data_IF_297000546975
#
_entry.id   IF_297000546975
#
_cell.length_a   1.000
_cell.length_b   1.000
_cell.length_c   1.000
_cell.angle_alpha   90.00
_cell.angle_beta   90.00
_cell.angle_gamma   90.00
#
_symmetry.space_group_name_H-M   'P 1'
#
loop_
_entity.id
_entity.type
_entity.pdbx_description
1 polymer ?
#
# COMPACT_ATOMS: atom_id res chain seq x y z
N UNK A 1 -7.63 -34.73 32.46
CA UNK A 1 -6.73 -35.51 31.86
C UNK A 1 -7.06 -35.08 30.52
N UNK A 2 -5.98 -34.36 30.31
CA UNK A 2 -5.28 -34.62 28.81
C UNK A 2 -3.69 -34.30 29.13
N UNK A 3 -3.39 -35.57 28.81
CA UNK A 3 -1.85 -35.98 28.60
C UNK A 3 -2.05 -37.26 27.46
N UNK A 4 -2.14 -36.67 26.47
CA UNK A 4 -1.83 -37.23 24.85
C UNK A 4 -0.24 -36.79 24.69
N UNK A 5 0.29 -37.76 25.90
CA UNK A 5 1.69 -37.77 24.73
C UNK A 5 1.61 -37.79 23.50
N UNK A 6 1.76 -37.12 22.62
CA UNK A 6 1.82 -37.26 21.26
C UNK A 6 3.46 -38.31 21.02
N UNK A 7 2.90 -39.50 20.23
CA UNK A 7 4.72 -40.11 20.07
C UNK A 7 4.59 -39.92 18.99
N UNK A 8 6.34 -39.35 19.29
CA UNK A 8 7.33 -39.01 18.20
C UNK A 8 7.36 -39.47 16.67
N UNK A 9 6.88 -41.15 16.96
CA UNK A 9 6.64 -41.29 15.79
C UNK A 9 5.22 -40.58 14.72
N UNK A 10 4.54 -39.67 15.17
CA UNK A 10 3.13 -39.40 15.06
C UNK A 10 3.56 -38.54 14.17
N UNK A 11 4.14 -37.07 15.08
CA UNK A 11 4.84 -36.20 14.26
C UNK A 11 6.07 -36.35 13.40
N UNK A 12 6.59 -37.31 13.66
CA UNK A 12 8.05 -37.65 12.31
C UNK A 12 6.84 -38.35 11.16
N UNK A 13 5.91 -38.85 11.10
CA UNK A 13 4.83 -39.39 10.21
C UNK A 13 3.79 -38.05 9.44
N UNK A 14 3.26 -37.23 10.12
CA UNK A 14 2.82 -35.60 9.77
C UNK A 14 3.76 -34.93 8.45
N UNK A 15 5.64 -34.59 9.32
CA UNK A 15 6.20 -33.92 8.41
C UNK A 15 6.62 -34.58 7.36
N UNK A 16 7.11 -35.76 7.55
CA UNK A 16 7.16 -36.63 6.28
C UNK A 16 6.23 -36.46 5.34
N UNK A 17 4.78 -36.96 5.84
CA UNK A 17 3.54 -36.83 4.66
C UNK A 17 3.71 -35.14 4.34
N UNK A 18 3.72 -34.05 5.13
CA UNK A 18 3.95 -32.67 4.55
C UNK A 18 4.73 -32.24 3.79
N UNK A 19 6.29 -32.67 3.94
CA UNK A 19 7.53 -32.66 2.99
C UNK A 19 6.82 -33.14 1.45
N UNK A 20 6.53 -34.38 1.09
CA UNK A 20 6.22 -35.12 0.22
C UNK A 20 4.85 -34.36 -0.11
N UNK A 21 3.97 -33.80 0.34
CA UNK A 21 3.19 -33.43 -0.39
C UNK A 21 3.63 -32.17 -1.01
N UNK A 22 4.52 -31.35 -0.26
CA UNK A 22 5.24 -29.93 -1.32
C UNK A 22 6.51 -30.59 -1.89
N UNK A 23 7.15 -31.68 -1.90
CA UNK A 23 8.00 -31.66 -3.16
C UNK A 23 7.00 -32.37 -4.56
N UNK A 24 5.63 -33.17 -4.09
CA UNK A 24 5.24 -33.36 -5.52
C UNK A 24 4.15 -32.22 -5.81
N UNK A 25 4.05 -31.31 -5.22
CA UNK A 25 3.79 -29.59 -5.91
C UNK A 25 4.58 -28.82 -6.30
N UNK A 26 6.16 -29.03 -5.91
CA UNK A 26 7.02 -28.69 -6.53
C UNK A 26 7.67 -29.91 -7.73
N UNK A 27 6.57 -30.09 -8.64
CA UNK A 27 6.69 -30.76 -10.08
C UNK A 27 7.94 -30.01 -10.46
N UNK A 28 9.10 -30.45 -11.00
CA UNK A 28 10.34 -30.17 -11.47
C UNK A 28 9.83 -28.63 -13.18
N UNK A 29 9.54 -27.68 -12.64
CA UNK A 29 9.81 -27.00 -14.08
C UNK A 29 10.94 -26.91 -14.63
N UNK A 30 11.44 -27.99 -15.21
CA UNK A 30 13.27 -28.29 -15.84
C UNK A 30 13.44 -27.40 -16.91
N UNK A 31 12.46 -26.28 -17.39
CA UNK A 31 12.56 -25.55 -18.58
C UNK A 31 13.13 -24.13 -18.03
N UNK A 32 13.43 -23.78 -16.64
CA UNK A 32 14.26 -22.41 -16.82
C UNK A 32 15.09 -22.45 -17.84
N UNK A 33 15.86 -23.24 -18.39
CA UNK A 33 16.94 -23.11 -19.16
C UNK A 33 16.50 -22.93 -21.03
N UNK A 34 15.03 -23.64 -21.14
CA UNK A 34 14.70 -23.19 -22.04
C UNK A 34 13.49 -21.48 -22.13
N UNK A 35 13.26 -21.38 -21.31
CA UNK A 35 12.16 -19.78 -20.96
C UNK A 35 13.77 -19.06 -20.91
N UNK A 36 14.88 -18.97 -20.13
CA UNK A 36 15.58 -18.30 -20.43
C UNK A 36 16.38 -18.04 -21.78
N UNK A 37 15.99 -19.05 -22.77
CA UNK A 37 17.08 -19.23 -24.07
C UNK A 37 15.77 -18.39 -24.50
N UNK A 38 14.85 -18.50 -24.80
CA UNK A 38 13.96 -17.99 -25.63
C UNK A 38 13.70 -16.32 -24.77
N UNK A 39 13.51 -16.00 -23.76
CA UNK A 39 13.79 -14.52 -23.72
C UNK A 39 14.91 -14.13 -24.13
N UNK A 40 16.18 -14.60 -24.33
CA UNK A 40 17.49 -14.49 -24.73
C UNK A 40 17.40 -13.88 -26.35
N UNK A 41 16.89 -14.87 -26.58
CA UNK A 41 16.10 -15.02 -28.73
C UNK A 41 15.27 -13.91 -28.67
N UNK A 42 14.45 -13.34 -27.70
CA UNK A 42 13.67 -12.50 -28.41
C UNK A 42 14.06 -10.92 -28.12
N UNK A 43 14.97 -10.76 -26.97
CA UNK A 43 15.86 -9.57 -26.82
C UNK A 43 16.55 -9.71 -28.15
N UNK A 44 17.27 -10.71 -28.56
CA UNK A 44 18.19 -10.58 -29.89
C UNK A 44 17.54 -9.90 -30.81
N UNK A 45 16.42 -10.18 -31.44
CA UNK A 45 14.99 -10.12 -32.08
C UNK A 45 14.76 -8.48 -32.14
N UNK A 46 14.38 -8.03 -31.17
CA UNK A 46 13.90 -6.71 -30.85
C UNK A 46 14.79 -5.79 -30.58
N UNK A 47 16.61 -5.70 -30.16
CA UNK A 47 17.84 -5.18 -30.70
C UNK A 47 18.09 -5.03 -32.40
N UNK A 48 17.69 -5.90 -32.83
CA UNK A 48 17.80 -6.06 -34.22
C UNK A 48 17.09 -5.20 -35.10
N UNK A 49 15.38 -5.23 -34.61
CA UNK A 49 14.09 -4.01 -35.23
C UNK A 49 14.43 -2.81 -34.98
N UNK A 50 15.39 -2.69 -33.55
CA UNK A 50 15.34 -1.33 -33.48
C UNK A 50 16.49 -0.36 -34.30
N UNK A 51 17.41 -1.64 -34.77
CA UNK A 51 18.50 -1.04 -35.86
C UNK A 51 18.31 -1.17 -37.36
N UNK A 52 17.07 -1.32 -37.49
CA UNK A 52 16.67 -1.14 -39.08
C UNK A 52 15.46 0.08 -39.21
N UNK A 53 15.30 0.89 -37.97
CA UNK A 53 14.39 2.16 -38.24
C UNK A 53 15.50 2.99 -38.62
N UNK A 54 16.87 3.30 -37.96
CA UNK A 54 17.22 4.75 -38.16
C UNK A 54 18.43 4.85 -39.39
N UNK A 55 18.12 4.02 -40.53
CA UNK A 55 18.44 4.04 -41.59
C UNK A 55 17.77 4.41 -42.43
N UNK A 56 16.96 5.16 -42.55
CA UNK A 56 15.43 5.82 -43.48
C UNK A 56 14.89 6.60 -43.74
N UNK A 57 15.84 7.49 -42.83
CA UNK A 57 15.46 8.95 -42.91
C UNK A 57 16.63 10.66 -42.90
N UNK A 58 17.70 10.02 -44.34
CA UNK A 58 17.72 10.79 -44.62
C UNK A 58 17.46 11.14 -46.58
N UNK A 59 17.19 12.26 -47.17
CA UNK A 59 16.42 12.75 -48.51
C UNK A 59 15.01 12.95 -48.09
N UNK A 60 14.16 14.03 -48.59
CA UNK A 60 14.19 15.22 -49.68
C UNK A 60 14.10 16.59 -49.37
N UNK A 61 14.39 17.37 -50.01
CA UNK A 61 14.53 18.84 -49.42
C UNK A 61 13.55 19.53 -49.33
N UNK A 62 13.94 20.90 -48.71
CA UNK A 62 12.73 22.15 -48.67
C UNK A 62 12.46 22.59 -50.02
N UNK A 63 11.15 23.22 -50.52
CA UNK A 63 10.95 24.69 -51.12
C UNK A 63 9.70 25.14 -50.81
N UNK A 64 9.99 26.22 -50.49
CA UNK A 64 9.50 27.47 -50.36
C UNK A 64 8.45 27.87 -51.33
N UNK A 65 7.06 28.24 -50.75
CA UNK A 65 6.70 29.75 -51.75
C UNK A 65 5.24 30.25 -51.17
N UNK A 66 5.33 31.47 -51.02
CA UNK A 66 3.76 32.03 -50.04
C UNK A 66 2.86 32.46 -51.29
N UNK A 67 1.34 32.12 -51.09
CA UNK A 67 0.46 33.81 -51.11
C UNK A 67 -0.43 33.60 -51.24
N UNK A 68 -1.21 34.46 -50.51
CA UNK A 68 -2.49 35.43 -50.61
C UNK A 68 -3.88 34.21 -50.59
N UNK A 69 -4.60 35.38 -49.41
CA UNK A 69 -6.01 35.64 -49.89
C UNK A 69 -6.47 35.70 -51.06
N UNK A 70 -8.08 34.70 -51.62
CA UNK A 70 -9.09 35.33 -52.64
C UNK A 70 -10.40 34.64 -51.86
N UNK A 71 -11.63 35.09 -51.52
CA UNK A 71 -12.84 34.82 -52.27
C UNK A 71 -13.91 34.30 -51.79
N UNK A 72 -14.60 34.15 -51.12
CA UNK A 72 -16.44 34.27 -51.71
C UNK A 72 -17.02 32.93 -52.60
N UNK A 73 -18.38 33.23 -52.52
CA UNK A 73 -19.57 32.93 -51.56
C UNK A 73 -20.76 31.84 -51.88
N UNK A 74 -21.60 31.75 -51.66
CA UNK A 74 -22.70 31.36 -52.10
C UNK A 74 -22.98 29.43 -51.57
N UNK A 75 -24.10 28.93 -51.04
CA UNK A 75 -25.20 29.66 -50.79
C UNK A 75 -26.20 29.10 -49.79
N UNK A 76 -26.78 29.67 -48.74
CA UNK A 76 -28.10 28.80 -48.85
C UNK A 76 -29.19 28.24 -48.38
N UNK A 77 -29.10 28.26 -46.95
CA UNK A 77 -31.03 27.59 -46.91
C UNK A 77 -31.68 27.87 -45.66
N UNK A 78 -32.08 29.23 -45.41
CA UNK A 78 -33.41 28.95 -44.50
C UNK A 78 -34.06 27.91 -44.33
N UNK A 79 -34.68 27.79 -42.98
CA UNK A 79 -35.90 27.22 -42.56
C UNK A 79 -35.65 27.13 -41.05
N UNK A 80 -36.79 27.83 -41.05
CA UNK A 80 -37.39 28.56 -39.38
C UNK A 80 -37.62 27.41 -38.71
N UNK A 81 -37.17 27.22 -37.83
CA UNK A 81 -37.87 26.51 -36.79
C UNK A 81 -37.60 27.13 -34.79
N UNK A 82 -38.59 28.14 -34.56
CA UNK A 82 -39.02 28.18 -33.22
C UNK A 82 -38.29 27.59 -32.30
N UNK A 83 -37.15 28.11 -31.97
CA UNK A 83 -36.56 27.42 -30.37
C UNK A 83 -37.42 28.23 -29.26
N UNK A 84 -38.13 27.80 -28.76
CA UNK A 84 -38.73 28.33 -27.36
C UNK A 84 -37.48 28.46 -26.40
N UNK A 85 -36.99 29.35 -25.81
CA UNK A 85 -36.02 29.97 -24.77
C UNK A 85 -36.16 29.20 -23.19
N UNK A 86 -35.48 27.87 -23.98
CA UNK A 86 -35.43 27.45 -22.09
C UNK A 86 -34.69 27.75 -21.50
N UNK A 87 -34.65 27.69 -20.19
CA UNK A 87 -34.87 28.74 -18.79
C UNK A 87 -33.59 28.18 -18.00
N UNK A 88 -32.43 29.17 -18.01
CA UNK A 88 -30.72 28.98 -17.46
C UNK A 88 -30.87 27.60 -16.37
N UNK A 89 -30.31 26.80 -16.68
CA UNK A 89 -30.25 25.70 -15.39
C UNK A 89 -29.06 26.36 -14.77
N UNK A 90 -28.67 25.95 -13.08
CA UNK A 90 -27.26 25.68 -12.86
C UNK A 90 -25.67 25.32 -13.87
N UNK A 91 -25.34 26.17 -14.33
CA UNK A 91 -24.34 25.24 -14.84
C UNK A 91 -23.27 24.55 -13.92
N UNK A 92 -23.61 23.33 -14.00
CA UNK A 92 -22.96 22.00 -13.56
C UNK A 92 -21.31 22.47 -14.25
N UNK A 93 -20.07 22.73 -12.99
CA UNK A 93 -19.17 23.55 -12.95
C UNK A 93 -18.19 22.26 -13.31
N UNK A 94 -17.80 21.82 -14.45
CA UNK A 94 -16.94 20.78 -15.38
C UNK A 94 -15.53 21.36 -14.62
N UNK A 95 -14.86 21.11 -13.42
CA UNK A 95 -13.67 21.57 -12.90
C UNK A 95 -12.67 20.93 -13.68
N UNK A 96 -12.03 21.68 -13.94
CA UNK A 96 -10.86 21.18 -15.03
C UNK A 96 -9.72 20.13 -13.65
N UNK A 97 -9.00 19.22 -14.89
CA UNK A 97 -8.46 18.44 -14.22
C UNK A 97 -7.00 19.34 -14.07
N UNK A 98 -6.82 19.52 -12.07
CA UNK A 98 -5.50 19.99 -11.51
C UNK A 98 -5.61 21.42 -11.18
N UNK A 99 -7.04 21.59 -10.61
CA UNK A 99 -7.43 23.17 -10.22
C UNK A 99 -6.95 22.43 -9.05
N UNK A 100 -6.37 23.20 -8.25
CA UNK A 100 -5.99 23.49 -6.32
C UNK A 100 -7.82 23.54 -5.30
N UNK A 101 -7.58 22.20 -4.78
CA UNK A 101 -8.58 21.93 -3.96
C UNK A 101 -8.79 23.54 -2.89
N UNK A 102 -9.93 24.16 -2.63
CA UNK A 102 -9.74 25.16 -1.96
C UNK A 102 -9.85 24.95 -0.65
N UNK A 103 -8.75 25.52 0.13
CA UNK A 103 -7.97 25.60 1.42
C UNK A 103 -8.69 25.86 2.95
N UNK A 104 -10.11 26.00 2.25
CA UNK A 104 -10.59 26.06 3.61
C UNK A 104 -12.12 24.74 4.11
N UNK A 105 -11.61 23.35 3.55
CA UNK A 105 -12.72 22.65 3.40
C UNK A 105 -11.54 21.50 4.82
N UNK A 106 -11.04 21.43 4.86
CA UNK A 106 -10.33 20.80 6.02
C UNK A 106 -11.44 20.84 7.74
N UNK A 107 -12.06 21.80 7.94
CA UNK A 107 -12.70 21.79 9.29
C UNK A 107 -14.12 21.16 9.40
N UNK A 108 -14.21 20.32 8.55
CA UNK A 108 -15.79 19.51 8.38
C UNK A 108 -15.46 18.10 8.36
N UNK A 109 -14.18 17.34 8.86
CA UNK A 109 -13.75 16.35 9.37
C UNK A 109 -13.61 15.77 10.68
N UNK A 110 -13.93 15.24 11.04
CA UNK A 110 -14.07 14.53 12.88
C UNK A 110 -12.81 14.73 12.98
N UNK A 111 -12.36 15.00 14.31
CA UNK A 111 -11.01 15.43 14.72
C UNK A 111 -10.72 14.15 15.35
N UNK A 112 -11.69 13.13 15.70
CA UNK A 112 -11.14 11.64 15.87
C UNK A 112 -11.28 10.55 14.44
N UNK A 113 -11.11 11.35 13.66
CA UNK A 113 -10.73 10.34 12.22
C UNK A 113 -9.86 10.07 12.21
N UNK A 114 -9.43 8.61 11.77
CA UNK A 114 -8.10 8.07 11.40
C UNK A 114 -7.88 8.31 10.24
N UNK A 115 -6.16 8.74 9.79
CA UNK A 115 -5.15 8.71 8.61
C UNK A 115 -5.32 7.42 8.40
N UNK A 116 -5.91 7.56 6.64
CA UNK A 116 -5.36 6.33 5.95
C UNK A 116 -4.84 6.91 4.64
N UNK A 117 -3.42 6.22 4.29
CA UNK A 117 -2.43 6.35 3.62
C UNK A 117 -2.03 5.73 2.75
N UNK A 118 -1.28 6.14 1.75
CA UNK A 118 -0.94 4.95 0.36
C UNK A 118 -0.65 5.33 -0.30
N UNK A 119 1.08 5.57 -0.89
CA UNK A 119 1.88 6.19 -1.38
C UNK A 119 1.79 7.49 -1.30
N UNK A 120 1.30 8.61 -2.24
CA UNK A 120 1.16 10.33 -2.06
C UNK A 120 -0.18 10.00 -1.31
N UNK A 121 -0.66 9.74 -1.55
CA UNK A 121 -2.40 9.72 -1.20
C UNK A 121 -2.81 9.42 0.26
N UNK A 122 -3.53 10.06 0.68
CA UNK A 122 -3.96 10.15 2.15
C UNK A 122 -5.96 10.49 1.81
N UNK A 123 -6.43 9.84 3.24
CA UNK A 123 -7.52 10.47 3.29
C UNK A 123 -8.20 9.84 4.84
N UNK A 124 -9.33 10.69 5.11
CA UNK A 124 -9.71 10.03 6.91
C UNK A 124 -10.94 9.46 6.73
N UNK A 125 -10.96 8.37 7.71
CA UNK A 125 -12.06 7.22 7.93
C UNK A 125 -12.56 7.24 9.34
N UNK A 126 -13.72 6.96 9.82
CA UNK A 126 -14.06 6.61 10.98
C UNK A 126 -12.84 5.33 11.72
N UNK A 127 -12.65 5.99 13.10
CA UNK A 127 -11.51 5.36 13.60
C UNK A 127 -12.23 3.32 13.41
N UNK A 128 -13.69 3.16 13.88
CA UNK A 128 -13.81 1.55 13.78
C UNK A 128 -13.83 1.18 12.13
N UNK A 129 -13.44 1.92 11.14
CA UNK A 129 -13.19 1.16 9.95
C UNK A 129 -11.89 -0.15 10.47
N UNK A 130 -12.11 -1.04 9.73
CA UNK A 130 -11.05 -1.97 9.75
C UNK A 130 -9.96 -1.69 8.42
N UNK A 131 -9.18 -2.97 8.54
CA UNK A 131 -8.01 -2.80 7.17
C UNK A 131 -8.56 -4.23 6.33
N UNK A 132 -8.30 -3.92 5.08
CA UNK A 132 -8.39 -5.19 4.14
C UNK A 132 -7.55 -4.96 2.92
N UNK A 133 -7.85 -6.06 2.02
CA UNK A 133 -7.29 -5.46 0.58
C UNK A 133 -8.26 -4.73 -0.30
N UNK A 134 -7.75 -4.23 -1.25
CA UNK A 134 -8.39 -3.49 -2.46
C UNK A 134 -8.20 -4.92 -3.83
N UNK A 135 -9.16 -4.82 -4.41
CA UNK A 135 -8.83 -5.32 -5.69
C UNK A 135 -8.23 -4.98 -6.24
N UNK A 136 -7.57 -6.14 -6.93
CA UNK A 136 -6.54 -5.58 -8.41
C UNK A 136 -7.27 -6.13 -9.70
N UNK A 137 -6.67 -5.32 -10.71
CA UNK A 137 -6.92 -5.60 -12.14
C UNK A 137 -6.00 -6.72 -12.34
N UNK A 138 -6.95 -7.64 -13.15
CA UNK A 138 -6.91 -9.08 -13.74
C UNK A 138 -5.35 -9.01 -14.61
N UNK A 139 -4.72 -9.63 -14.32
CA UNK A 139 -3.51 -10.34 -14.77
C UNK A 139 -4.47 -10.58 -16.25
N UNK A 140 -3.80 -9.79 -17.37
CA UNK A 140 -4.65 -10.23 -18.95
C UNK A 140 -4.30 -11.92 -19.15
N UNK A 141 -5.96 -11.77 -19.20
CA UNK A 141 -6.15 -13.76 -19.40
C UNK A 141 -7.41 -14.09 -18.31
N UNK A 142 -7.66 -13.63 -17.31
CA UNK A 142 -8.84 -13.89 -16.59
C UNK A 142 -10.28 -12.80 -17.11
N UNK A 143 -11.05 -13.76 -17.41
CA UNK A 143 -12.40 -13.03 -18.13
C UNK A 143 -13.14 -11.88 -17.15
N UNK A 144 -13.18 -12.26 -16.13
CA UNK A 144 -14.36 -11.81 -15.53
C UNK A 144 -14.26 -11.54 -14.37
N UNK A 145 -14.14 -10.18 -14.06
CA UNK A 145 -14.54 -8.91 -12.87
C UNK A 145 -12.60 -8.36 -12.37
N UNK A 146 -12.70 -8.26 -11.29
CA UNK A 146 -11.55 -7.52 -10.62
C UNK A 146 -11.33 -8.81 -9.43
N UNK A 147 -10.05 -8.68 -9.30
CA UNK A 147 -10.01 -10.17 -8.58
C UNK A 147 -8.87 -9.34 -7.02
N UNK A 148 -9.80 -9.90 -6.32
CA UNK A 148 -9.08 -9.89 -4.83
C UNK A 148 -8.17 -11.13 -4.32
N UNK A 149 -6.58 -10.33 -3.98
CA UNK A 149 -6.18 -11.13 -3.43
C UNK A 149 -5.81 -11.37 -2.36
N UNK A 150 -6.62 -12.15 -1.48
CA UNK A 150 -6.48 -11.91 -0.11
C UNK A 150 -7.74 -12.32 0.89
N UNK A 151 -7.50 -13.17 2.16
CA UNK A 151 -8.47 -13.14 2.94
C UNK A 151 -9.64 -12.33 2.71
N UNK A 152 -10.70 -13.00 2.35
CA UNK A 152 -12.15 -12.36 2.36
C UNK A 152 -12.15 -11.18 3.15
N UNK A 153 -12.29 -9.96 2.48
CA UNK A 153 -12.12 -9.32 3.33
C UNK A 153 -12.78 -9.15 4.85
N UNK A 154 -11.67 -9.04 5.79
CA UNK A 154 -11.78 -9.47 6.99
C UNK A 154 -11.55 -8.00 7.62
N UNK A 155 -12.88 -7.92 8.67
CA UNK A 155 -12.35 -6.54 9.74
C UNK A 155 -11.76 -6.84 10.39
N UNK A 156 -10.69 -6.21 10.58
CA UNK A 156 -9.56 -6.14 11.68
C UNK A 156 -10.08 -4.50 12.54
N UNK A 157 -10.81 -4.74 13.87
CA UNK A 157 -10.86 -3.99 14.47
C UNK A 157 -9.95 -3.27 14.83
N UNK A 158 -9.56 -2.60 15.46
CA UNK A 158 -7.99 -1.88 16.06
C UNK A 158 -7.66 -2.92 17.01
N UNK A 159 -8.46 -3.16 17.84
CA UNK A 159 -7.66 -4.15 19.30
C UNK A 159 -8.07 -5.25 18.85
N UNK A 160 -8.09 -5.70 17.68
CA UNK A 160 -8.70 -7.32 17.24
C UNK A 160 -7.44 -8.29 17.09
N UNK A 161 -6.95 -9.13 17.86
CA UNK A 161 -5.71 -10.12 17.28
C UNK A 161 -6.10 -11.06 16.06
N UNK A 162 -5.03 -11.04 14.81
CA UNK A 162 -5.64 -11.36 13.43
C UNK A 162 -6.53 -12.64 13.28
N UNK A 163 -6.37 -13.75 14.40
CA UNK A 163 -7.52 -14.78 14.62
C UNK A 163 -9.14 -14.44 14.83
N UNK A 164 -9.51 -13.49 14.98
CA UNK A 164 -10.66 -13.29 15.01
C UNK A 164 -11.30 -12.02 14.66
N UNK A 165 -10.84 -11.74 13.42
CA UNK A 165 -11.64 -10.61 11.93
C UNK A 165 -13.01 -11.36 12.23
N UNK A 166 -14.29 -10.04 12.14
CA UNK A 166 -14.96 -10.13 11.66
C UNK A 166 -15.21 -10.12 10.07
N UNK A 167 -15.92 -10.67 9.44
CA UNK A 167 -16.11 -10.69 7.85
C UNK A 167 -17.05 -9.67 7.82
N UNK A 168 -18.07 -9.04 8.76
CA UNK A 168 -18.65 -7.84 8.27
C UNK A 168 -18.14 -6.20 8.63
N UNK A 169 -18.67 -5.51 8.04
CA UNK A 169 -18.13 -3.85 8.25
C UNK A 169 -17.07 -3.10 7.16
N UNK A 170 -17.06 -2.08 7.49
CA UNK A 170 -16.52 -0.91 6.64
C UNK A 170 -15.31 -0.71 6.98
N UNK A 171 -14.18 -1.44 6.04
CA UNK A 171 -12.83 -1.05 5.43
C UNK A 171 -11.61 -0.17 4.62
N UNK A 172 -10.86 -0.28 5.01
CA UNK A 172 -9.93 0.49 3.83
C UNK A 172 -8.58 -0.69 3.15
N UNK A 173 -9.05 -0.76 2.06
CA UNK A 173 -8.44 -1.73 1.25
C UNK A 173 -7.15 -1.45 0.49
N UNK A 174 -6.19 -2.01 0.21
CA UNK A 174 -4.54 -1.45 -0.56
C UNK A 174 -4.43 -2.85 -1.38
N UNK A 175 -3.41 -2.39 -2.45
CA UNK A 175 -3.41 -3.34 -3.25
C UNK A 175 -2.19 -4.24 -2.51
N UNK A 176 -2.39 -4.79 -1.58
CA UNK A 176 -1.44 -5.86 -0.98
C UNK A 176 -1.57 -7.23 -1.07
N UNK A 177 -1.06 -8.08 -1.71
CA UNK A 177 -0.95 -9.72 -1.82
C UNK A 177 -1.13 -10.14 -0.03
N UNK A 178 -2.40 -10.37 0.85
CA UNK A 178 -2.68 -10.69 1.84
C UNK A 178 -1.90 -12.23 2.22
N UNK A 179 -2.35 -13.04 1.25
CA UNK A 179 -1.86 -14.53 1.22
C UNK A 179 -1.73 -14.83 -0.01
N UNK A 180 -0.91 -15.59 -0.03
CA UNK A 180 -0.23 -16.43 -1.68
C UNK A 180 -1.61 -17.22 -2.57
N UNK A 181 -2.88 -17.22 -1.48
CA UNK A 181 -3.85 -17.82 -2.00
C UNK A 181 -4.97 -16.61 -2.39
N UNK A 182 -5.12 -16.43 -3.66
CA UNK A 182 -5.85 -15.54 -4.55
C UNK A 182 -7.78 -15.88 -4.36
N UNK A 183 -8.71 -15.44 -4.14
CA UNK A 183 -10.02 -15.84 -3.69
C UNK A 183 -10.72 -15.18 -4.68
N UNK A 184 -11.53 -15.59 -5.76
CA UNK A 184 -12.58 -14.64 -6.56
C UNK A 184 -13.32 -14.22 -5.64
N UNK A 185 -13.09 -12.47 -5.08
CA UNK A 185 -13.99 -12.21 -4.02
C UNK A 185 -15.33 -12.24 -4.59
N UNK A 186 -16.39 -11.78 -3.77
CA UNK A 186 -17.68 -12.03 -3.81
C UNK A 186 -17.83 -10.04 -4.59
N UNK A 187 -19.06 -9.78 -4.76
CA UNK A 187 -19.54 -8.16 -4.65
C UNK A 187 -19.47 -7.66 -3.28
N UNK A 188 -18.98 -6.64 -3.32
CA UNK A 188 -18.57 -5.87 -2.05
C UNK A 188 -20.20 -5.57 -1.44
N UNK A 189 -20.61 -5.94 -0.68
CA UNK A 189 -22.28 -5.26 -0.43
C UNK A 189 -21.67 -4.17 1.29
N UNK A 190 -20.56 -4.04 1.51
CA UNK A 190 -20.40 -3.06 2.99
C UNK A 190 -19.64 -2.01 2.43
N UNK A 191 -19.58 -0.81 3.17
CA UNK A 191 -18.59 0.07 2.76
C UNK A 191 -17.61 0.38 3.25
N UNK A 192 -16.67 0.79 2.38
CA UNK A 192 -15.24 0.79 1.85
C UNK A 192 -14.57 1.69 1.32
N UNK A 193 -13.14 1.80 1.41
CA UNK A 193 -11.86 2.99 0.77
C UNK A 193 -11.17 1.52 0.14
N UNK A 194 -10.98 2.02 -1.19
CA UNK A 194 -9.95 1.17 -1.84
C UNK A 194 -8.88 2.24 -2.76
N UNK A 195 -7.68 2.00 -1.87
CA UNK A 195 -6.48 2.66 -2.73
C UNK A 195 -6.19 1.98 -3.87
N UNK A 196 -5.55 2.26 -4.87
CA UNK A 196 -5.16 2.04 -6.19
C UNK A 196 -6.22 1.24 -6.62
N UNK A 197 -7.74 1.37 -6.71
CA UNK A 197 -8.34 0.24 -7.39
C UNK A 197 -8.57 0.75 -8.79
N UNK A 198 -9.56 -0.46 -9.27
CA UNK A 198 -8.98 -1.10 -10.51
C UNK A 198 -10.21 -0.90 -11.79
N UNK A 199 -11.08 0.27 -10.75
CA UNK A 199 -12.52 0.76 -11.52
C UNK A 199 -12.29 1.79 -12.05
N UNK A 200 -12.85 2.25 -13.32
CA UNK A 200 -12.89 3.44 -13.90
C UNK A 200 -13.58 4.57 -12.88
N UNK A 201 -13.46 5.73 -12.95
CA UNK A 201 -13.65 7.15 -11.97
C UNK A 201 -14.92 6.86 -12.64
N UNK A 202 -16.01 7.48 -11.91
CA UNK A 202 -16.98 7.92 -11.73
C UNK A 202 -18.24 7.44 -10.55
N UNK A 203 -19.87 7.63 -10.89
CA UNK A 203 -20.41 7.31 -9.55
C UNK A 203 -21.10 6.23 -10.19
N UNK A 204 -21.30 4.78 -9.09
CA UNK A 204 -21.79 3.73 -9.82
C UNK A 204 -23.05 3.07 -8.04
N UNK A 205 -24.12 2.42 -8.58
CA UNK A 205 -24.93 2.19 -7.21
C UNK A 205 -24.76 0.73 -7.12
N UNK A 206 -24.70 0.30 -6.53
CA UNK A 206 -24.36 -1.36 -5.96
C UNK A 206 -25.27 -2.16 -5.01
N UNK A 207 -26.36 -1.90 -5.01
CA UNK A 207 -27.55 -2.31 -4.67
C UNK A 207 -27.48 -1.85 -3.09
N UNK A 208 -28.58 -2.04 -2.28
CA UNK A 208 -28.28 -2.03 -0.94
C UNK A 208 -28.37 -0.75 -0.04
N UNK A 209 -28.36 0.55 -1.09
CA UNK A 209 -28.11 1.87 -0.84
C UNK A 209 -27.02 2.07 -0.65
N UNK A 210 -26.08 1.42 -1.48
CA UNK A 210 -24.45 1.81 -1.11
C UNK A 210 -24.06 2.16 -2.71
N UNK A 211 -23.78 3.98 -2.11
CA UNK A 211 -23.21 4.25 -3.39
C UNK A 211 -21.34 4.33 -3.65
N UNK A 212 -21.07 4.11 -4.36
CA UNK A 212 -19.48 4.11 -4.54
C UNK A 212 -19.21 5.20 -5.81
N UNK A 213 -18.41 6.08 -5.14
CA UNK A 213 -17.31 7.10 -6.04
C UNK A 213 -16.33 6.91 -6.69
N UNK A 214 -15.62 6.67 -7.11
CA UNK A 214 -14.15 6.68 -8.03
C UNK A 214 -13.92 7.78 -8.81
N UNK A 215 -12.36 7.85 -7.94
CA UNK A 215 -11.68 9.50 -8.29
C UNK A 215 -10.35 9.26 -8.37
N UNK A 216 -9.71 10.25 -9.57
CA UNK A 216 -8.15 9.88 -9.63
C UNK A 216 -7.50 10.78 -8.30
N UNK A 217 -6.66 10.68 -7.90
CA UNK A 217 -5.81 11.15 -7.12
C UNK A 217 -4.21 10.52 -6.80
N UNK A 218 -3.25 11.67 -7.42
CA UNK A 218 -1.83 10.94 -7.25
C UNK A 218 -1.56 9.63 -8.36
N UNK A 219 -2.06 10.08 -9.03
CA UNK A 219 -1.65 9.48 -10.25
C UNK A 219 -2.49 7.43 -9.83
N UNK A 220 -3.14 7.51 -8.81
CA UNK A 220 -3.75 6.04 -8.51
C UNK A 220 -5.56 6.44 -8.38
N UNK A 221 -6.47 6.04 -9.06
CA UNK A 221 -7.67 5.58 -8.48
C UNK A 221 -8.27 5.21 -6.94
N UNK A 222 -8.82 5.95 -6.17
CA UNK A 222 -9.53 6.15 -4.88
C UNK A 222 -11.08 5.96 -5.13
N UNK A 223 -11.39 4.29 -4.84
CA UNK A 223 -13.05 4.25 -4.69
C UNK A 223 -13.29 4.30 -3.31
N UNK A 224 -14.89 5.25 -3.04
CA UNK A 224 -15.16 5.36 -1.69
C UNK A 224 -16.70 4.67 -2.04
N UNK A 225 -16.88 3.37 -1.04
CA UNK A 225 -18.58 3.32 -0.74
C UNK A 225 -19.07 3.39 0.44
N UNK A 226 -20.50 4.38 0.48
CA UNK A 226 -20.97 4.14 1.57
C UNK A 226 -22.83 4.03 1.49
N UNK A 227 -23.16 4.11 2.68
CA UNK A 227 -24.79 3.97 2.36
C UNK A 227 -25.34 5.39 2.90
N UNK A 228 -24.64 6.07 3.46
CA UNK A 228 -24.52 7.61 3.71
C UNK A 228 -23.63 7.94 2.87
N UNK A 229 -24.69 8.93 2.36
CA UNK A 229 -23.99 10.28 1.30
C UNK A 229 -23.33 11.25 2.13
N UNK A 230 -24.13 11.79 3.70
CA UNK A 230 -23.04 12.97 3.56
C UNK A 230 -21.25 12.40 4.70
N UNK A 231 -21.66 10.96 4.56
CA UNK A 231 -20.27 10.35 5.42
C UNK A 231 -19.61 9.98 3.97
N UNK A 232 -19.83 9.69 3.31
CA UNK A 232 -19.23 9.58 1.77
C UNK A 232 -18.64 10.77 1.09
N UNK A 233 -19.22 11.76 1.56
CA UNK A 233 -19.21 13.07 1.08
C UNK A 233 -17.54 13.81 2.66
N UNK A 234 -17.64 13.35 3.34
CA UNK A 234 -16.45 13.91 4.30
C UNK A 234 -15.41 13.14 4.36
N UNK A 235 -15.33 11.91 4.03
CA UNK A 235 -14.59 10.92 3.51
C UNK A 235 -13.88 11.35 2.29
N UNK A 236 -14.36 11.65 1.05
CA UNK A 236 -13.93 12.04 0.21
C UNK A 236 -13.08 13.51 0.12
N UNK A 237 -14.29 14.58 0.74
CA UNK A 237 -13.40 15.84 0.89
C UNK A 237 -12.27 16.05 1.77
N UNK A 238 -11.68 14.76 2.26
CA UNK A 238 -10.86 14.68 3.28
C UNK A 238 -9.59 14.17 2.10
N UNK A 239 -9.96 13.27 1.14
CA UNK A 239 -8.46 12.72 0.51
C UNK A 239 -7.60 14.18 -0.19
N UNK A 240 -6.11 13.74 -0.16
CA UNK A 240 -5.38 14.95 -0.56
C UNK A 240 -4.05 13.86 -1.08
N UNK A 241 -3.03 14.96 -1.56
CA UNK A 241 -2.33 14.49 -2.42
C UNK A 241 -1.30 14.79 -1.36
N UNK A 242 0.21 14.20 -1.36
CA UNK A 242 1.27 14.58 -0.69
C UNK A 242 2.45 13.55 -0.93
N UNK A 243 3.33 14.67 -0.29
CA UNK A 243 5.12 13.95 -0.22
C UNK A 243 4.90 13.36 0.84
N UNK A 244 4.40 13.68 2.12
CA UNK A 244 4.27 13.86 3.47
C UNK A 244 2.64 13.37 4.07
N UNK A 245 2.84 12.27 4.74
CA UNK A 245 1.28 12.66 4.75
C UNK A 245 0.87 13.17 6.52
N UNK A 246 -0.27 13.25 7.04
CA UNK A 246 -0.58 13.74 7.88
C UNK A 246 -0.17 12.98 9.34
N UNK A 247 0.40 11.49 9.28
CA UNK A 247 0.96 11.11 10.45
C UNK A 247 2.77 11.55 10.50
N UNK A 248 3.22 12.33 8.99
CA UNK A 248 4.41 12.38 8.78
C UNK A 248 5.18 11.87 7.96
N UNK A 249 4.59 10.71 7.64
CA UNK A 249 4.87 9.56 6.81
C UNK A 249 5.46 10.12 5.56
N UNK A 250 6.52 9.95 4.68
CA UNK A 250 6.90 10.48 3.15
C UNK A 250 6.60 9.40 2.69
N UNK A 251 5.54 9.45 1.14
CA UNK A 251 5.65 8.83 0.43
C UNK A 251 6.06 7.90 -0.29
N UNK A 252 7.29 8.26 -0.70
CA UNK A 252 8.78 7.32 -1.18
C UNK A 252 9.45 7.40 -0.48
N UNK A 253 10.75 6.78 0.32
CA UNK A 253 12.07 6.21 0.85
C UNK A 253 12.58 5.79 -0.25
N UNK A 254 13.90 5.88 -0.53
CA UNK A 254 15.10 5.44 -0.91
C UNK A 254 15.27 4.50 0.72
N UNK A 255 15.98 3.12 0.60
CA UNK A 255 16.39 2.47 1.37
C UNK A 255 17.54 2.61 1.29
N UNK A 256 18.21 2.70 2.54
CA UNK A 256 19.47 3.41 2.89
C UNK A 256 20.01 2.27 3.16
N UNK A 257 21.46 1.79 2.23
CA UNK A 257 22.06 0.62 3.13
C UNK A 257 22.77 0.95 4.48
N UNK A 258 23.55 0.51 5.15
CA UNK A 258 24.11 0.75 6.69
C UNK A 258 25.50 1.87 6.26
N UNK A 259 25.83 1.58 5.14
CA UNK A 259 27.18 2.47 4.20
C UNK A 259 26.89 3.47 4.17
N UNK A 260 25.36 3.99 3.89
CA UNK A 260 25.26 5.60 3.66
C UNK A 260 24.87 6.35 4.35
N UNK A 261 24.39 6.03 5.66
CA UNK A 261 24.03 6.51 6.70
C UNK A 261 24.92 7.20 7.32
N UNK A 262 25.03 8.86 7.32
CA UNK A 262 25.89 9.80 8.32
C UNK A 262 25.53 9.79 9.97
N UNK A 263 26.65 9.86 10.69
CA UNK A 263 26.22 10.05 12.03
C UNK A 263 25.39 10.91 12.89
N UNK A 264 25.15 11.56 11.76
CA UNK A 264 23.62 12.59 11.87
C UNK A 264 22.31 11.50 11.68
N UNK A 265 21.94 11.09 10.98
CA UNK A 265 21.02 9.95 10.60
C UNK A 265 21.02 8.73 11.81
N UNK A 266 21.99 8.83 12.61
CA UNK A 266 22.14 8.01 13.88
C UNK A 266 21.41 8.41 14.74
N UNK A 267 20.57 7.73 15.71
CA UNK A 267 19.78 7.78 16.41
C UNK A 267 20.07 6.86 17.80
N UNK A 268 20.88 8.13 18.47
CA UNK A 268 21.60 7.93 19.29
C UNK A 268 20.28 7.60 21.30
N UNK A 269 20.37 6.27 20.95
CA UNK A 269 19.51 5.03 21.94
C UNK A 269 19.89 6.55 23.47
N UNK A 270 21.22 6.21 23.44
CA UNK A 270 21.39 7.00 25.17
C UNK A 270 21.31 8.33 24.72
N UNK A 271 21.20 9.03 24.19
CA UNK A 271 20.70 10.71 24.06
C UNK A 271 18.89 11.11 24.28
N UNK A 272 18.22 9.63 23.93
CA UNK A 272 16.85 9.50 24.47
C UNK A 272 16.77 9.09 26.06
N UNK A 273 17.60 8.18 26.62
CA UNK A 273 17.57 7.38 27.66
C UNK A 273 17.25 8.57 28.66
N UNK A 274 16.04 8.42 29.83
CA UNK A 274 15.94 9.24 30.45
C UNK A 274 14.94 10.52 30.37
N UNK A 275 15.23 10.72 28.98
CA UNK A 275 13.94 11.47 28.49
C UNK A 275 12.73 11.32 28.62
N UNK A 276 11.60 13.10 28.73
CA UNK A 276 10.10 12.53 28.95
C UNK A 276 9.50 13.73 28.40
N UNK A 277 10.21 14.06 26.99
CA UNK A 277 9.35 15.50 26.41
C UNK A 277 9.22 14.49 24.76
N UNK A 278 8.38 13.38 25.03
CA UNK A 278 8.39 12.41 23.75
C UNK A 278 6.28 13.23 23.09
N UNK A 279 6.68 13.42 21.85
CA UNK A 279 5.44 13.86 21.69
C UNK A 279 4.92 12.83 20.56
N UNK A 280 5.29 11.56 20.85
CA UNK A 280 4.13 10.13 19.85
C UNK A 280 5.53 9.69 18.44
N UNK A 281 4.81 8.81 18.27
CA UNK A 281 5.66 8.18 17.32
C UNK A 281 4.99 7.62 15.35
N UNK A 282 5.38 8.59 14.80
CA UNK A 282 5.09 8.17 13.54
C UNK A 282 5.53 6.06 13.21
N UNK A 283 4.44 5.73 12.57
CA UNK A 283 4.84 4.16 11.96
C UNK A 283 4.62 4.56 10.81
N UNK A 284 6.02 4.24 10.09
CA UNK A 284 5.44 4.10 8.29
C UNK A 284 6.03 2.55 7.63
N UNK A 285 5.17 2.03 7.27
CA UNK A 285 5.08 0.71 6.06
C UNK A 285 5.47 1.11 5.04
N UNK A 286 6.70 0.51 4.28
CA UNK A 286 7.05 0.90 2.72
C UNK A 286 6.73 -0.73 2.41
N UNK A 287 6.76 -0.63 1.01
CA UNK A 287 7.03 -1.36 0.02
C UNK A 287 8.30 -1.35 -0.43
N UNK A 288 9.31 -2.75 -0.34
CA UNK A 288 10.71 -2.81 -0.78
C UNK A 288 10.68 -3.53 -2.31
N UNK A 289 9.64 -3.69 -2.67
CA UNK A 289 10.03 -4.42 -4.11
C UNK A 289 10.22 -3.17 -5.39
N UNK A 290 10.24 -2.11 -5.30
CA UNK A 290 10.64 -1.38 -6.12
C UNK A 290 12.30 -1.17 -5.54
N UNK A 291 13.28 -1.95 -6.04
CA UNK A 291 14.97 -1.30 -5.74
C UNK A 291 15.42 -0.27 -6.46
N UNK A 292 14.39 0.91 -6.61
CA UNK A 292 15.10 2.20 -6.77
C UNK A 292 14.24 2.80 -5.25
N UNK A 293 12.84 2.88 -5.29
CA UNK A 293 12.35 3.78 -4.17
C UNK A 293 11.68 2.66 -3.64
N UNK A 294 11.27 2.95 -2.14
CA UNK A 294 10.01 2.25 -1.77
C UNK A 294 9.38 3.07 -1.07
N UNK A 295 7.68 2.41 -1.48
CA UNK A 295 6.46 3.50 -1.51
C UNK A 295 6.00 3.15 -0.42
N UNK A 296 5.30 4.19 -0.04
CA UNK A 296 4.31 4.11 1.38
C UNK A 296 3.16 3.32 0.50
N UNK A 297 3.18 1.86 2.02
CA UNK A 297 2.00 1.17 2.13
C UNK A 297 1.17 1.59 3.29
N UNK A 298 1.73 2.01 4.53
CA UNK A 298 0.39 2.57 5.35
C UNK A 298 1.06 3.14 6.44
N UNK A 299 0.74 4.15 6.84
CA UNK A 299 0.94 5.17 8.18
C UNK A 299 0.06 5.33 9.35
N UNK A 300 0.70 5.31 10.72
CA UNK A 300 -0.43 5.58 11.57
C UNK A 300 0.64 6.50 12.74
N UNK A 301 0.36 7.27 13.55
CA UNK A 301 0.90 7.42 14.88
C UNK A 301 0.43 6.80 15.59
N UNK A 302 1.33 6.57 16.51
CA UNK A 302 0.99 6.42 18.01
C UNK A 302 1.33 7.85 19.06
N UNK A 303 0.75 7.83 20.37
CA UNK A 303 0.86 8.39 21.06
C UNK A 303 2.45 8.41 22.12
N UNK A 304 2.43 9.42 22.82
CA UNK A 304 3.86 9.73 23.72
C UNK A 304 3.93 8.35 24.78
N UNK A 305 2.65 7.88 25.08
CA UNK A 305 2.39 6.53 26.28
C UNK A 305 3.75 5.56 25.60
N UNK A 306 3.00 5.40 24.70
CA UNK A 306 3.47 3.93 23.71
C UNK A 306 4.89 3.91 22.79
N UNK A 307 5.35 6.02 22.37
CA UNK A 307 6.88 5.66 21.98
C UNK A 307 7.56 5.51 23.16
N UNK A 308 7.08 6.51 24.44
CA UNK A 308 8.43 6.12 25.48
C UNK A 308 8.55 4.78 25.85
N UNK A 309 7.09 3.95 25.87
CA UNK A 309 7.42 1.94 26.59
C UNK A 309 8.23 1.56 25.12
N UNK A 310 8.06 2.18 23.72
CA UNK A 310 8.89 0.80 22.94
C UNK A 310 10.42 1.83 22.92
N UNK A 311 10.59 2.65 23.32
CA UNK A 311 12.33 3.06 23.52
C UNK A 311 13.16 2.62 24.46
N UNK A 312 12.34 2.28 25.68
CA UNK A 312 12.62 1.89 27.20
C UNK A 312 12.30 0.05 27.27
N UNK A 313 11.76 -0.04 26.03
CA UNK A 313 12.20 -1.77 25.73
C UNK A 313 13.10 -2.18 24.74
N UNK A 314 12.87 -0.90 23.59
CA UNK A 314 14.56 -1.02 22.73
C UNK A 314 15.74 -1.23 23.63
N UNK A 315 16.06 -0.22 24.68
CA UNK A 315 17.38 0.10 25.27
C UNK A 315 17.74 -1.90 26.11
N UNK A 316 16.64 -2.27 26.60
CA UNK A 316 17.19 -3.58 27.12
C UNK A 316 16.71 -4.96 26.14
N UNK A 317 16.65 -4.50 24.77
CA UNK A 317 16.36 -5.36 23.99
C UNK A 317 17.55 -6.23 23.51
N UNK A 318 17.69 -7.21 23.51
CA UNK A 318 19.05 -8.29 23.00
C UNK A 318 19.50 -7.76 21.88
N UNK A 319 20.82 -7.86 21.51
CA UNK A 319 21.92 -8.02 19.96
C UNK A 319 20.84 -9.76 19.38
N UNK A 320 20.21 -9.21 18.21
CA UNK A 320 20.30 -10.69 17.32
C UNK A 320 21.34 -11.67 17.52
N UNK A 321 20.99 -12.92 17.72
CA UNK A 321 22.06 -14.03 17.21
C UNK A 321 22.65 -14.45 16.08
N UNK A 322 21.96 -13.82 15.01
CA UNK A 322 22.06 -14.17 13.65
C UNK A 322 21.54 -12.82 12.76
N UNK A 323 22.84 -12.78 11.99
CA UNK A 323 22.39 -11.72 11.14
C UNK A 323 21.85 -12.12 10.11
N UNK A 324 20.73 -11.72 9.75
CA UNK A 324 20.13 -11.83 8.77
C UNK A 324 20.45 -11.61 7.13
N UNK A 325 20.71 -12.13 6.39
CA UNK A 325 21.03 -12.04 4.95
C UNK A 325 19.56 -12.69 3.99
N UNK A 326 18.62 -11.94 4.02
CA UNK A 326 17.30 -11.93 3.26
C UNK A 326 16.96 -11.07 2.55
N UNK A 327 16.39 -11.68 1.50
CA UNK A 327 16.08 -10.70 0.34
C UNK A 327 14.65 -9.98 1.26
N UNK A 328 14.90 -8.17 0.41
CA UNK A 328 13.62 -7.44 0.66
C UNK A 328 12.12 -7.81 0.40
N UNK A 329 11.61 -7.26 1.26
CA UNK A 329 9.52 -8.05 1.30
C UNK A 329 9.37 -6.10 1.58
N UNK A 330 9.62 -5.91 3.08
CA UNK A 330 8.99 -4.47 3.44
C UNK A 330 9.69 -4.21 4.47
N UNK A 331 10.12 -2.67 4.37
CA UNK A 331 10.46 -2.18 5.35
C UNK A 331 9.76 -1.24 6.61
N UNK A 332 9.81 -1.17 7.64
CA UNK A 332 9.17 -0.28 8.52
C UNK A 332 10.28 0.86 9.18
N UNK A 333 9.57 2.04 9.58
CA UNK A 333 10.18 3.30 9.72
C UNK A 333 9.29 3.97 10.52
N UNK A 334 10.24 3.87 11.51
CA UNK A 334 9.78 4.47 13.35
C UNK A 334 10.30 5.70 12.90
N UNK A 335 9.63 6.75 13.43
CA UNK A 335 9.83 7.88 13.51
C UNK A 335 9.54 8.52 15.20
N UNK A 336 10.34 8.52 16.23
CA UNK A 336 10.26 9.10 17.20
C UNK A 336 9.94 10.70 17.34
N UNK A 337 8.67 11.38 18.00
CA UNK A 337 8.84 13.10 17.98
C UNK A 337 9.53 13.59 19.47
N UNK A 338 10.35 13.67 19.18
CA UNK A 338 11.28 14.03 20.26
C UNK A 338 11.95 15.49 19.93
N UNK A 339 11.78 16.84 20.83
CA UNK A 339 11.87 18.03 20.30
C UNK A 339 13.21 18.21 20.04
N UNK A 340 13.10 18.94 18.87
CA UNK A 340 14.88 19.05 18.39
C UNK A 340 15.52 18.11 17.96
N UNK A 341 14.46 16.51 17.84
CA UNK A 341 15.08 15.36 16.71
C UNK A 341 14.53 15.32 15.76
N UNK A 342 15.89 14.56 14.77
CA UNK A 342 15.15 14.45 13.26
C UNK A 342 15.61 12.78 13.46
N UNK A 343 15.43 12.18 14.28
CA UNK A 343 15.70 11.04 14.97
C UNK A 343 14.56 9.86 13.77
N UNK A 344 15.58 9.20 13.25
CA UNK A 344 14.68 7.94 12.16
C UNK A 344 15.24 6.87 13.22
N UNK A 345 14.29 5.54 13.03
CA UNK A 345 14.23 4.43 13.54
C UNK A 345 14.10 3.32 12.48
N UNK A 346 14.59 2.72 11.60
CA UNK A 346 14.28 2.14 10.67
C UNK A 346 14.41 0.80 11.03
N UNK A 347 12.91 -0.35 11.35
CA UNK A 347 12.96 -1.58 11.43
C UNK A 347 12.26 -2.15 10.35
N UNK A 348 13.57 -2.90 9.85
CA UNK A 348 13.68 -3.85 8.51
C UNK A 348 13.32 -5.03 8.73
N UNK A 349 11.82 -5.29 7.96
CA UNK A 349 11.57 -6.53 8.39
C UNK A 349 11.97 -7.79 6.99
N UNK A 350 13.17 -8.11 7.71
CA UNK A 350 13.41 -8.98 6.41
C UNK A 350 13.39 -10.31 6.74
N UNK A 351 12.49 -11.08 6.78
CA UNK A 351 11.76 -11.68 6.61
C UNK A 351 12.39 -12.78 8.21
N UNK A 352 13.09 -12.39 9.34
CA UNK A 352 14.28 -12.01 10.31
C UNK A 352 13.44 -11.22 10.98
N UNK A 353 13.53 -11.43 12.44
CA UNK A 353 12.92 -10.54 13.27
C UNK A 353 14.10 -9.63 14.65
N UNK A 354 14.68 -8.39 13.85
CA UNK A 354 15.68 -8.17 14.10
C UNK A 354 15.28 -6.12 13.44
N UNK A 355 14.79 -5.21 14.41
CA UNK A 355 15.59 -4.26 14.69
C UNK A 355 16.98 -3.62 14.10
N UNK A 356 17.01 -2.76 12.81
CA UNK A 356 18.26 -1.76 12.62
C UNK A 356 17.86 -0.40 13.55
N UNK A 357 18.66 -0.78 14.87
CA UNK A 357 18.59 0.56 15.94
C UNK A 357 19.77 1.28 15.28
N UNK A 358 19.19 2.63 15.01
CA UNK A 358 20.61 3.17 13.94
C UNK A 358 21.86 4.03 15.14
N UNK A 359 21.82 3.11 16.21
CA UNK A 359 23.23 3.18 16.89
C UNK A 359 24.43 2.54 16.40
N UNK A 360 24.15 2.28 15.13
CA UNK A 360 25.36 0.97 14.54
C UNK A 360 25.15 -0.33 14.77
N UNK A 361 24.18 -0.49 15.97
CA UNK A 361 23.76 -1.85 16.43
C UNK A 361 22.37 -2.32 15.73
N UNK A 362 22.44 -3.66 16.25
CA UNK A 362 20.89 -4.23 15.77
C UNK A 362 20.48 -4.83 16.92
N UNK A 363 18.94 -4.54 17.05
CA UNK A 363 18.29 -5.18 18.18
C UNK A 363 17.33 -6.24 18.11
N UNK A 364 16.84 -6.89 18.60
CA UNK A 364 15.74 -8.39 18.40
C UNK A 364 14.40 -7.97 18.34
N UNK A 365 13.59 -7.96 17.97
CA UNK A 365 12.40 -7.46 17.47
C UNK A 365 12.13 -8.03 19.12
N UNK A 366 11.06 -7.97 19.54
CA UNK A 366 10.49 -8.62 20.61
C UNK A 366 8.83 -8.55 21.20
N UNK A 367 8.38 -9.68 21.30
CA UNK A 367 6.83 -9.37 21.56
C UNK A 367 6.44 -8.10 22.25
N UNK A 368 7.26 -7.40 23.20
CA UNK A 368 7.26 -6.87 24.13
C UNK A 368 7.93 -5.33 23.48
N UNK A 369 8.80 -5.13 22.67
CA UNK A 369 9.18 -3.59 22.04
C UNK A 369 8.47 -3.70 20.72
N UNK A 370 7.82 -5.14 20.34
CA UNK A 370 6.73 -4.69 19.19
C UNK A 370 5.31 -4.32 19.61
N UNK A 371 4.97 -4.96 20.74
CA UNK A 371 3.48 -4.07 20.96
C UNK A 371 3.02 -2.81 20.92
N UNK A 372 3.78 -1.99 21.49
CA UNK A 372 3.33 -0.22 21.68
C UNK A 372 2.79 0.22 19.79
N UNK A 373 3.87 -0.30 19.09
CA UNK A 373 3.72 0.80 17.97
C UNK A 373 3.13 -0.31 16.87
N UNK A 374 3.15 -2.15 17.16
CA UNK A 374 2.41 -2.72 15.77
C UNK A 374 1.14 -3.56 15.85
N UNK A 375 0.40 -2.53 17.09
CA UNK A 375 -0.93 -2.79 17.19
C UNK A 375 -1.73 -1.75 16.35
N UNK A 376 -2.89 -1.94 15.51
CA UNK A 376 -3.55 -1.27 14.24
C UNK A 376 -2.77 -2.18 13.38
N UNK A 377 -3.45 -1.37 11.88
CA UNK A 377 -3.34 -1.98 10.42
C UNK A 377 -2.25 -2.66 10.29
N UNK A 378 -0.86 -2.15 10.57
CA UNK A 378 0.66 -2.66 10.85
C UNK A 378 0.29 -3.94 10.39
N UNK A 379 -0.21 -5.32 11.45
CA UNK A 379 0.09 -6.34 11.30
C UNK A 379 -0.39 -7.15 9.85
N UNK A 380 -1.42 -6.57 9.07
CA UNK A 380 -1.95 -6.28 7.69
C UNK A 380 -1.10 -6.21 6.56
N UNK A 381 -0.52 -5.67 6.77
CA UNK A 381 0.30 -5.48 5.62
C UNK A 381 2.16 -6.51 5.17
N UNK A 382 2.06 -7.65 6.66
CA UNK A 382 3.31 -8.62 6.59
C UNK A 382 2.52 -9.70 5.93
N UNK A 383 3.08 -10.40 4.94
CA UNK A 383 2.16 -11.44 4.45
C UNK A 383 2.83 -12.62 4.52
N UNK A 384 4.01 -12.31 4.95
CA UNK A 384 5.08 -13.33 5.59
C UNK A 384 5.65 -12.84 6.46
N UNK A 385 4.98 -13.62 7.49
CA UNK A 385 5.68 -13.72 8.58
C UNK A 385 7.25 -14.38 8.74
N UNK A 386 7.97 -14.02 9.79
CA UNK A 386 9.47 -14.66 9.39
C UNK A 386 9.15 -16.28 9.20
N UNK A 387 9.82 -16.83 8.61
CA UNK A 387 9.70 -18.42 8.40
C UNK A 387 10.10 -18.65 9.29
N UNK A 388 9.54 -19.66 10.09
CA UNK A 388 9.57 -19.84 11.42
C UNK A 388 8.46 -19.99 12.29
N UNK A 389 8.21 -21.05 13.04
CA UNK A 389 7.09 -20.82 14.38
C UNK A 389 7.19 -20.22 15.47
N UNK A 390 8.59 -19.97 15.56
CA UNK A 390 9.57 -19.13 17.18
C UNK A 390 9.43 -17.69 17.03
N UNK A 391 9.83 -17.10 16.41
CA UNK A 391 9.11 -15.72 16.42
C UNK A 391 8.33 -14.95 17.31
N UNK A 392 8.51 -14.29 18.16
CA UNK A 392 7.63 -13.66 19.52
C UNK A 392 6.86 -12.73 18.64
N UNK A 393 7.29 -12.21 17.87
CA UNK A 393 6.92 -10.59 17.15
C UNK A 393 6.11 -10.97 15.88
N UNK A 394 6.26 -12.73 15.62
CA UNK A 394 5.37 -13.02 14.39
C UNK A 394 4.00 -13.28 14.64
N UNK A 395 3.74 -12.96 15.99
CA UNK A 395 2.38 -12.51 16.38
C UNK A 395 1.76 -11.46 16.04
N UNK A 396 2.72 -10.36 15.86
CA UNK A 396 2.10 -9.00 15.12
C UNK A 396 1.88 -9.33 13.77
N UNK A 397 2.61 -10.11 12.91
CA UNK A 397 2.77 -10.09 11.37
C UNK A 397 2.27 -11.15 10.90
N UNK A 398 1.19 -11.48 10.33
CA UNK A 398 0.69 -12.70 9.51
C UNK A 398 1.59 -13.59 8.81
N UNK A 399 1.05 -14.69 9.57
CA UNK A 399 1.69 -15.55 8.77
C UNK A 399 0.66 -16.19 7.10
N UNK A 400 1.61 -15.99 6.23
CA UNK A 400 0.71 -16.43 5.04
C UNK A 400 -0.14 -17.32 4.71
N UNK A 401 0.10 -18.39 5.53
CA UNK A 401 0.01 -19.93 5.53
C UNK A 401 -0.92 -19.47 7.58
N UNK A 402 -1.95 -19.55 7.50
CA UNK A 402 -3.15 -19.85 8.07
C UNK A 402 -2.86 -21.48 8.31
#
# INVERSE_FOLDING_TARGET
MCDDEWEPEHLGHLMRSGLQAHADQLKPHTDFAARARERARQRRHAQLAVAATTAAMIAIPTAIWATSDAGDPRTGNTADANVTTVSDGPRESTRAPGDPLPSGREQRTPADWRVESYRNVQLKVPPTWGWGASPQAVAAGVKDGPYICGPEVKNFPRDTPPGDAEPEGPYVGRPVMLTDECVAGRAETQPHVWFHSPLPEGVEQLGGGLQRITVGAGGMRVSVAHTDAAELGLILDSLSVGEVDDNGCVAETKERSADQLGAADLFDLAAVAGRHDFGGMAVCVYDTYNPVTSQLLYSTAVDSEAERLFLELLETSPQPRDRCLGDAGRLVVLQPQIAASTARIEAELLGCTSIYVFDGGTRELTRANVAPWAMNGVSTYFAAGPKGPYSPAALFFRSATG
#
